data_IF_218276562066
#
_entry.id   IF_218276562066
#
_cell.length_a   1.000
_cell.length_b   1.000
_cell.length_c   1.000
_cell.angle_alpha   90.00
_cell.angle_beta   90.00
_cell.angle_gamma   90.00
#
_symmetry.space_group_name_H-M   'P 1'
#
loop_
_entity.id
_entity.type
_entity.pdbx_description
1 polymer ?
#
# COMPACT_ATOMS: atom_id res chain seq x y z
N UNK A 1 -12.75 8.60 -38.14
CA UNK A 1 -11.14 8.05 -37.66
C UNK A 1 -11.37 7.92 -35.94
N UNK A 2 -10.70 6.84 -35.23
CA UNK A 2 -10.94 7.18 -34.12
C UNK A 2 -9.59 7.52 -33.64
N UNK A 3 -9.33 8.70 -32.28
CA UNK A 3 -8.17 9.21 -32.02
C UNK A 3 -7.20 7.41 -31.73
N UNK A 4 -5.96 8.05 -31.51
CA UNK A 4 -5.00 7.26 -31.04
C UNK A 4 -5.18 7.15 -29.45
N UNK A 5 -5.72 7.90 -28.60
CA UNK A 5 -6.03 7.51 -27.62
C UNK A 5 -7.44 6.75 -27.11
N UNK A 6 -8.39 7.13 -27.88
CA UNK A 6 -9.59 6.36 -27.63
C UNK A 6 -9.36 4.70 -28.13
N UNK A 7 -8.20 4.20 -29.51
CA UNK A 7 -8.01 2.85 -29.49
C UNK A 7 -7.26 2.25 -28.47
N UNK A 8 -6.33 2.98 -27.65
CA UNK A 8 -5.34 2.61 -26.84
C UNK A 8 -6.83 1.90 -25.16
N UNK A 9 -7.55 3.05 -25.19
CA UNK A 9 -8.29 2.99 -24.54
C UNK A 9 -9.21 2.14 -24.23
N UNK A 10 -9.64 1.44 -25.38
CA UNK A 10 -10.45 0.57 -26.33
C UNK A 10 -10.23 -0.74 -26.05
N UNK A 11 -8.69 -1.26 -26.51
CA UNK A 11 -8.62 -2.41 -27.12
C UNK A 11 -7.23 -2.80 -26.41
N UNK A 12 -7.07 -4.07 -25.93
CA UNK A 12 -5.73 -4.34 -25.26
C UNK A 12 -4.76 -4.44 -25.75
N UNK A 13 -3.86 -4.89 -25.19
CA UNK A 13 -2.12 -5.45 -26.04
C UNK A 13 -2.09 -7.38 -26.61
N UNK A 14 -0.95 -6.94 -27.47
CA UNK A 14 -0.68 -8.63 -27.56
C UNK A 14 0.00 -9.28 -26.65
N UNK A 15 0.27 -8.95 -25.07
CA UNK A 15 0.96 -9.17 -24.05
C UNK A 15 -0.42 -9.66 -22.85
N UNK A 16 -1.47 -8.40 -23.16
CA UNK A 16 -2.58 -8.69 -22.61
C UNK A 16 -4.02 -8.65 -23.09
N UNK A 17 -4.36 -9.01 -24.25
CA UNK A 17 -5.70 -8.65 -24.83
C UNK A 17 -6.58 -8.46 -24.43
N UNK A 18 -7.14 -9.23 -23.21
CA UNK A 18 -8.17 -9.06 -22.51
C UNK A 18 -8.66 -7.72 -21.51
N UNK A 19 -7.30 -7.33 -21.06
CA UNK A 19 -7.37 -6.01 -19.78
C UNK A 19 -7.12 -4.93 -20.46
N UNK A 20 -8.50 -4.35 -20.43
CA UNK A 20 -8.56 -2.85 -21.00
C UNK A 20 -9.00 -1.79 -19.50
N UNK A 21 -8.22 -1.15 -19.20
CA UNK A 21 -8.59 -0.56 -18.05
C UNK A 21 -9.90 0.38 -18.51
N UNK A 22 -10.74 0.44 -17.28
CA UNK A 22 -12.09 1.16 -17.72
C UNK A 22 -11.56 2.48 -17.41
N UNK A 23 -11.56 3.68 -17.66
CA UNK A 23 -11.12 5.33 -17.82
C UNK A 23 -11.70 5.65 -17.01
N UNK A 24 -13.21 5.46 -16.40
CA UNK A 24 -13.80 6.11 -15.48
C UNK A 24 -13.30 5.75 -14.05
N UNK A 25 -12.41 4.55 -13.85
CA UNK A 25 -11.87 3.92 -12.60
C UNK A 25 -10.79 4.07 -12.32
N UNK A 26 -9.88 4.10 -13.73
CA UNK A 26 -8.38 4.01 -13.58
C UNK A 26 -7.64 5.15 -12.84
N UNK A 27 -8.23 6.62 -13.48
CA UNK A 27 -7.26 7.23 -12.85
C UNK A 27 -8.08 7.85 -11.29
N UNK A 28 -9.16 7.96 -11.58
CA UNK A 28 -9.90 8.42 -10.27
C UNK A 28 -9.33 7.55 -8.98
N UNK A 29 -10.00 5.89 -8.80
CA UNK A 29 -9.00 5.32 -8.22
C UNK A 29 -7.57 5.25 -7.91
N UNK A 30 -7.18 5.68 -8.73
CA UNK A 30 -5.40 5.92 -8.38
C UNK A 30 -5.10 7.38 -7.46
N UNK A 31 -5.92 8.35 -8.16
CA UNK A 31 -5.18 9.85 -7.54
C UNK A 31 -6.18 9.65 -6.01
N UNK A 32 -7.50 9.49 -6.22
CA UNK A 32 -8.80 9.43 -4.98
C UNK A 32 -8.43 8.88 -3.96
N UNK A 33 -7.31 7.56 -3.74
CA UNK A 33 -7.39 6.86 -2.95
C UNK A 33 -6.49 7.03 -1.90
N UNK A 34 -5.06 7.52 -2.96
CA UNK A 34 -3.75 8.98 -2.02
C UNK A 34 -4.34 9.73 -1.62
N UNK A 35 -5.29 10.57 -1.86
CA UNK A 35 -6.19 11.45 -1.35
C UNK A 35 -6.66 11.05 -0.21
N UNK A 36 -7.51 10.41 -0.18
CA UNK A 36 -7.75 9.72 0.88
C UNK A 36 -7.02 9.63 2.02
N UNK A 37 -6.22 8.70 1.77
CA UNK A 37 -4.92 8.39 2.63
C UNK A 37 -4.08 9.25 3.28
N UNK A 38 -4.02 10.69 2.70
CA UNK A 38 -4.05 11.44 2.64
C UNK A 38 -4.45 12.48 3.78
N UNK A 39 -5.23 12.77 3.63
CA UNK A 39 -6.42 13.09 4.38
C UNK A 39 -6.45 12.69 5.99
N UNK A 40 -6.77 11.63 5.99
CA UNK A 40 -6.96 10.84 7.00
C UNK A 40 -5.58 10.59 7.96
N UNK A 41 -4.18 10.91 7.33
CA UNK A 41 -2.97 11.02 8.40
C UNK A 41 -2.56 12.35 8.28
N UNK A 42 -3.55 13.36 7.93
CA UNK A 42 -3.49 14.58 8.63
C UNK A 42 -4.48 14.62 9.85
N UNK A 43 -5.54 14.24 9.13
CA UNK A 43 -6.76 14.38 10.10
C UNK A 43 -6.13 13.81 11.67
N UNK A 44 -5.51 12.85 11.46
CA UNK A 44 -4.88 11.94 12.82
C UNK A 44 -4.12 12.11 13.29
N UNK A 45 -3.40 13.39 12.89
CA UNK A 45 -1.99 14.06 13.30
C UNK A 45 -1.55 12.99 13.33
N UNK A 46 -1.04 12.04 12.31
CA UNK A 46 0.52 10.90 12.28
C UNK A 46 1.76 11.22 11.99
N UNK A 47 2.42 11.45 13.03
CA UNK A 47 3.66 11.65 13.02
C UNK A 47 4.55 10.64 14.10
N UNK A 48 5.89 10.83 14.18
CA UNK A 48 6.42 9.85 15.38
C UNK A 48 6.30 10.26 16.97
N UNK A 49 5.71 11.28 17.05
CA UNK A 49 5.12 11.48 18.66
C UNK A 49 3.94 11.14 18.78
N UNK A 50 3.06 10.91 17.92
CA UNK A 50 2.03 10.23 18.07
C UNK A 50 2.27 8.52 18.01
N UNK A 51 3.14 8.62 17.08
CA UNK A 51 3.19 6.89 17.36
C UNK A 51 3.82 6.19 17.93
N UNK A 52 5.12 7.20 18.51
CA UNK A 52 5.57 6.35 19.67
C UNK A 52 4.96 6.44 21.21
N UNK A 53 4.16 7.42 20.95
CA UNK A 53 2.80 7.14 22.20
C UNK A 53 2.20 5.68 21.71
N UNK A 54 1.50 5.36 20.67
CA UNK A 54 0.67 4.14 20.72
C UNK A 54 1.48 3.23 20.73
N UNK A 55 2.95 2.79 20.60
CA UNK A 55 3.34 1.71 20.89
C UNK A 55 4.44 2.20 22.33
N UNK A 56 3.74 2.57 23.33
CA UNK A 56 4.58 3.09 24.52
C UNK A 56 4.56 1.51 25.15
N UNK A 57 3.16 0.66 25.03
CA UNK A 57 3.46 -0.54 25.34
C UNK A 57 4.69 -1.25 24.79
N UNK A 58 5.45 -0.73 23.82
CA UNK A 58 6.00 -1.87 22.47
C UNK A 58 7.16 -2.76 23.66
N UNK A 59 7.41 -3.69 23.89
CA UNK A 59 9.01 -4.17 24.93
C UNK A 59 10.01 -4.27 23.75
N UNK A 60 11.32 -4.02 24.09
CA UNK A 60 12.21 -3.95 23.59
C UNK A 60 12.87 -5.65 23.29
N UNK A 61 13.65 -5.48 22.21
CA UNK A 61 13.98 -7.18 21.43
C UNK A 61 15.78 -6.94 21.53
N UNK A 62 16.54 -7.31 21.91
CA UNK A 62 17.77 -7.50 21.72
C UNK A 62 17.88 -8.27 19.95
N UNK A 63 18.94 -7.63 18.77
CA UNK A 63 18.74 -8.21 18.03
C UNK A 63 20.19 -8.61 17.75
N UNK A 64 20.91 -9.38 16.51
CA UNK A 64 22.27 -9.58 16.25
C UNK A 64 22.20 -7.99 15.67
N UNK A 65 23.64 -7.66 15.35
CA UNK A 65 24.57 -7.13 15.09
C UNK A 65 23.82 -6.76 12.99
N UNK A 66 23.83 -8.45 12.40
CA UNK A 66 22.94 -8.11 11.23
C UNK A 66 21.73 -7.80 11.16
N UNK A 67 20.97 -8.42 12.45
CA UNK A 67 19.02 -7.70 12.59
C UNK A 67 19.35 -6.21 12.23
N UNK A 68 19.72 -5.76 13.41
CA UNK A 68 20.40 -4.50 13.23
C UNK A 68 20.85 -3.43 11.72
N UNK A 69 21.91 -4.15 11.49
CA UNK A 69 21.88 -3.66 9.96
C UNK A 69 20.72 -3.56 8.86
N UNK A 70 20.27 -4.83 8.89
CA UNK A 70 18.88 -5.12 8.36
C UNK A 70 17.61 -4.11 8.74
N UNK A 71 17.45 -3.65 9.64
CA UNK A 71 16.93 -2.46 10.25
C UNK A 71 17.20 -1.49 9.73
N UNK A 72 18.34 -0.78 9.62
CA UNK A 72 19.09 0.33 9.60
C UNK A 72 18.65 0.58 8.24
N UNK A 73 19.23 -0.68 7.57
CA UNK A 73 19.04 -0.05 5.81
C UNK A 73 18.19 0.06 4.82
N UNK A 74 16.91 -0.68 6.22
CA UNK A 74 15.39 -0.94 5.53
C UNK A 74 14.77 1.11 5.13
N UNK A 75 15.15 1.27 7.20
CA UNK A 75 14.99 2.44 7.73
C UNK A 75 15.46 3.90 6.74
N UNK A 76 17.19 3.64 5.96
CA UNK A 76 17.60 4.48 5.28
C UNK A 76 16.88 4.27 4.06
N UNK A 77 16.83 3.27 3.26
CA UNK A 77 15.78 2.98 1.98
C UNK A 77 14.61 3.70 2.07
N UNK A 78 13.58 3.72 2.95
CA UNK A 78 12.71 4.47 3.62
C UNK A 78 12.30 5.80 3.36
N UNK A 79 13.48 6.53 4.13
CA UNK A 79 13.43 7.84 4.13
C UNK A 79 14.57 8.71 2.92
N UNK A 80 15.01 7.74 2.25
CA UNK A 80 15.29 8.61 0.99
C UNK A 80 14.47 8.28 0.08
N UNK A 81 13.86 7.15 0.01
CA UNK A 81 12.18 7.09 -0.95
C UNK A 81 11.30 8.33 -0.79
N UNK A 82 10.88 8.91 0.59
CA UNK A 82 11.00 10.07 1.25
C UNK A 82 11.01 11.28 0.60
N UNK A 83 12.32 11.33 0.67
CA UNK A 83 13.22 12.40 0.10
C UNK A 83 13.65 12.54 -1.14
N UNK A 84 13.49 11.57 -1.70
CA UNK A 84 12.61 11.56 -3.45
C UNK A 84 11.62 12.54 -3.52
N UNK A 85 10.55 11.67 -3.05
CA UNK A 85 9.11 12.03 -3.38
C UNK A 85 8.69 13.97 -2.56
N UNK A 86 9.65 14.27 -1.56
CA UNK A 86 9.80 15.71 -1.04
C UNK A 86 10.22 16.64 -2.79
N UNK A 87 11.19 15.36 -3.66
CA UNK A 87 12.13 16.70 -4.59
C UNK A 87 11.09 16.46 -5.69
N UNK A 88 10.20 15.57 -5.65
CA UNK A 88 9.30 15.25 -6.53
C UNK A 88 8.09 16.73 -6.57
N UNK A 89 7.79 16.82 -5.47
CA UNK A 89 6.48 17.87 -5.43
C UNK A 89 6.56 19.02 -6.05
N UNK A 90 7.94 19.70 -5.83
CA UNK A 90 8.36 20.74 -7.15
C UNK A 90 8.17 20.60 -8.18
N UNK A 91 8.37 19.72 -9.03
CA UNK A 91 7.86 19.82 -10.13
C UNK A 91 6.96 20.20 -10.93
N UNK A 92 7.06 20.99 -12.20
CA UNK A 92 6.15 21.62 -12.75
C UNK A 92 5.03 21.15 -13.42
N UNK A 93 5.25 20.30 -13.70
CA UNK A 93 5.05 18.84 -14.07
C UNK A 93 4.43 17.64 -13.14
N UNK A 94 2.75 17.61 -12.84
CA UNK A 94 2.47 16.48 -12.06
C UNK A 94 2.53 15.12 -13.05
N UNK A 95 2.58 15.13 -14.15
CA UNK A 95 2.01 13.82 -14.88
C UNK A 95 3.66 13.46 -14.96
N UNK A 96 4.94 14.01 -15.46
CA UNK A 96 5.73 13.45 -15.65
C UNK A 96 6.50 13.04 -14.09
N UNK A 97 5.96 13.02 -13.18
CA UNK A 97 6.45 12.62 -11.79
C UNK A 97 5.06 11.22 -11.02
N UNK A 98 4.54 11.39 -11.88
CA UNK A 98 3.30 11.04 -11.50
C UNK A 98 3.86 9.23 -11.18
N UNK A 99 4.19 8.48 -11.98
CA UNK A 99 4.74 6.54 -12.56
C UNK A 99 5.81 6.63 -10.88
N UNK A 100 6.64 7.85 -11.02
CA UNK A 100 7.79 7.58 -10.39
C UNK A 100 7.17 7.68 -9.70
N UNK A 101 6.88 8.79 -8.74
CA UNK A 101 6.51 8.86 -7.49
C UNK A 101 5.39 7.79 -6.77
N UNK A 102 4.85 7.33 -7.81
CA UNK A 102 3.67 5.54 -7.66
C UNK A 102 5.28 4.65 -6.82
N UNK A 103 6.15 4.64 -7.77
CA UNK A 103 7.22 3.88 -7.49
C UNK A 103 7.79 3.97 -6.40
N UNK A 104 8.48 4.66 -6.43
CA UNK A 104 9.14 5.66 -5.10
C UNK A 104 8.22 5.46 -3.93
N UNK A 105 6.90 6.24 -3.49
CA UNK A 105 6.32 5.85 -2.79
C UNK A 105 5.81 4.38 -1.99
N UNK A 106 5.50 3.13 -3.33
CA UNK A 106 5.87 1.80 -2.54
C UNK A 106 6.85 1.12 -1.76
N UNK A 107 8.26 1.71 -3.13
CA UNK A 107 9.09 1.02 -2.14
C UNK A 107 9.57 1.81 -0.62
N UNK A 108 9.04 3.01 -0.46
CA UNK A 108 9.26 3.67 0.81
C UNK A 108 8.40 2.94 1.63
N UNK A 109 7.26 2.46 1.54
CA UNK A 109 6.18 2.04 2.13
C UNK A 109 7.03 0.47 3.14
N UNK A 110 7.25 -0.30 1.59
CA UNK A 110 7.94 -1.06 1.39
C UNK A 110 8.91 -1.79 2.76
N UNK A 111 9.58 -0.89 2.16
CA UNK A 111 11.35 -0.83 3.04
C UNK A 111 10.96 -0.54 4.63
N UNK A 112 10.68 0.38 4.80
CA UNK A 112 9.69 0.59 6.13
C UNK A 112 8.29 -0.63 6.35
N UNK A 113 8.13 -1.13 6.27
CA UNK A 113 7.09 -2.88 6.55
C UNK A 113 8.31 -3.36 6.89
N UNK A 114 9.69 -4.03 6.01
CA UNK A 114 10.53 -3.91 5.99
C UNK A 114 11.31 -3.93 7.31
N UNK A 115 11.80 -2.95 7.70
CA UNK A 115 12.11 -2.50 8.59
C UNK A 115 11.41 -2.99 10.32
N UNK A 116 9.91 -3.04 10.08
CA UNK A 116 9.22 -3.05 11.12
C UNK A 116 9.23 -4.73 11.30
N UNK A 117 9.06 -5.93 10.27
CA UNK A 117 9.62 -6.89 10.52
C UNK A 117 10.67 -7.41 10.90
N UNK A 118 11.61 -7.09 10.44
CA UNK A 118 13.37 -6.84 11.20
C UNK A 118 13.21 -7.08 12.76
N UNK A 119 12.20 -5.83 12.74
CA UNK A 119 12.93 -5.58 14.26
C UNK A 119 11.51 -6.37 15.20
N UNK A 120 10.61 -6.69 14.40
CA UNK A 120 9.61 -7.60 15.27
C UNK A 120 10.18 -9.00 15.97
N UNK A 121 10.71 -9.39 14.81
CA UNK A 121 11.50 -11.32 15.12
C UNK A 121 12.67 -11.58 14.02
N UNK A 122 13.68 -10.52 13.65
CA UNK A 122 14.63 -10.77 13.18
C UNK A 122 14.39 -11.34 11.50
N UNK A 123 13.30 -11.88 11.05
CA UNK A 123 13.28 -11.60 9.96
C UNK A 123 13.06 -10.61 8.70
N UNK A 124 13.41 -11.45 7.19
CA UNK A 124 13.51 -10.50 6.28
C UNK A 124 12.34 -11.14 5.30
N UNK A 125 11.60 -10.73 4.62
CA UNK A 125 11.07 -11.32 3.30
C UNK A 125 11.67 -11.15 2.00
N UNK A 126 12.24 -11.84 0.67
CA UNK A 126 12.48 -11.75 0.09
C UNK A 126 11.90 -11.39 -1.39
N UNK A 127 10.23 -11.14 -1.37
CA UNK A 127 9.46 -10.73 -1.97
C UNK A 127 8.39 -10.22 -1.34
N UNK A 128 8.02 -9.14 -2.10
CA UNK A 128 6.48 -8.50 -1.68
C UNK A 128 5.45 -9.09 -1.00
N UNK A 129 5.00 -10.12 -1.96
CA UNK A 129 3.96 -10.58 -1.15
C UNK A 129 4.06 -11.51 0.09
N UNK A 130 5.21 -12.06 0.14
CA UNK A 130 5.58 -12.47 1.59
C UNK A 130 5.97 -11.28 2.47
N UNK A 131 6.29 -10.43 2.06
CA UNK A 131 6.32 -9.09 2.83
C UNK A 131 4.82 -8.26 3.27
N UNK A 132 4.16 -8.39 2.06
CA UNK A 132 2.70 -7.80 3.03
C UNK A 132 1.70 -8.88 4.33
N UNK A 133 1.97 -10.52 3.39
CA UNK A 133 1.49 -11.57 3.72
C UNK A 133 1.86 -11.40 5.59
N UNK A 134 3.42 -10.88 6.01
CA UNK A 134 4.06 -11.29 6.86
C UNK A 134 3.94 -10.24 8.17
N UNK A 135 3.71 -9.31 7.14
CA UNK A 135 3.38 -7.86 7.95
C UNK A 135 1.62 -7.99 8.53
N UNK A 136 0.92 -8.51 7.66
CA UNK A 136 -0.58 -8.31 8.17
C UNK A 136 -0.71 -9.53 9.19
N UNK A 137 -0.29 -10.45 9.06
CA UNK A 137 -0.14 -11.52 9.76
C UNK A 137 0.72 -11.38 11.02
N UNK A 138 1.85 -10.25 11.57
CA UNK A 138 2.48 -9.81 12.63
C UNK A 138 1.29 -7.82 13.01
N UNK A 139 1.35 -7.59 12.53
CA UNK A 139 0.94 -6.53 12.68
C UNK A 139 0.08 -6.16 12.09
N UNK A 140 -1.13 -5.62 11.34
CA UNK A 140 -2.53 -5.58 10.96
C UNK A 140 -3.23 -6.61 11.29
N UNK A 141 -3.38 -7.81 11.79
CA UNK A 141 -4.40 -8.90 12.21
C UNK A 141 -3.89 -9.02 13.88
N UNK A 142 -3.20 -7.84 14.38
CA UNK A 142 -2.74 -8.07 16.12
C UNK A 142 -2.94 -6.68 16.46
N UNK A 143 -3.65 -5.77 16.21
CA UNK A 143 -3.97 -4.38 15.86
C UNK A 143 -2.97 -3.60 16.17
N UNK A 144 -1.78 -3.99 16.17
CA UNK A 144 -0.15 -3.23 15.98
C UNK A 144 0.09 -1.96 14.97
N UNK A 145 -1.21 -1.79 14.20
CA UNK A 145 -1.30 -0.57 12.99
C UNK A 145 -2.00 0.57 13.24
N UNK A 146 -1.14 2.07 13.11
CA UNK A 146 -2.43 2.85 13.42
C UNK A 146 -3.42 3.25 11.90
N UNK A 147 -3.93 3.64 12.65
CA UNK A 147 -5.54 4.59 11.25
C UNK A 147 -4.13 5.44 10.88
N UNK A 148 -4.10 5.31 9.09
CA UNK A 148 -5.11 4.96 8.28
C UNK A 148 -4.74 3.52 8.10
N UNK A 149 -3.66 2.88 8.27
CA UNK A 149 -3.00 1.80 7.64
C UNK A 149 -3.61 0.50 8.02
N UNK A 150 -4.39 0.42 9.50
CA UNK A 150 -4.54 -0.56 9.98
C UNK A 150 -6.16 -1.68 8.93
N UNK A 151 -6.67 -0.63 8.33
CA UNK A 151 -7.90 -1.34 7.65
C UNK A 151 -7.64 -2.75 6.90
N UNK A 152 -8.55 -3.81 7.44
CA UNK A 152 -7.89 -5.46 6.73
C UNK A 152 -9.30 -5.93 6.29
N UNK A 153 -8.92 -6.78 5.36
CA UNK A 153 -10.53 -7.76 5.59
C UNK A 153 -9.82 -9.09 5.77
N UNK A 154 -10.46 -9.88 6.70
CA UNK A 154 -10.07 -11.12 7.33
C UNK A 154 -9.67 -12.43 6.33
N UNK A 155 -10.41 -12.57 5.04
CA UNK A 155 -11.02 -13.19 4.66
C UNK A 155 -11.10 -12.85 3.00
N UNK A 156 -10.66 -13.94 1.71
CA UNK A 156 -11.23 -13.38 0.18
C UNK A 156 -12.61 -14.08 -0.29
N UNK A 157 -12.98 -14.73 0.76
CA UNK A 157 -14.15 -15.38 0.74
C UNK A 157 -15.22 -14.42 0.07
N UNK A 158 -16.11 -14.12 -0.74
CA UNK A 158 -16.32 -12.49 -1.09
C UNK A 158 -17.74 -12.23 -0.31
N UNK A 159 -19.22 -13.25 -0.52
CA UNK A 159 -20.10 -13.21 0.63
C UNK A 159 -19.78 -12.41 2.12
N UNK A 160 -18.48 -13.39 2.64
CA UNK A 160 -17.90 -13.28 4.29
C UNK A 160 -16.71 -11.26 4.16
N UNK A 161 -16.11 -11.33 2.87
CA UNK A 161 -15.51 -9.96 3.15
C UNK A 161 -16.40 -8.61 2.92
N UNK A 162 -17.53 -9.01 2.18
CA UNK A 162 -18.58 -8.16 1.75
C UNK A 162 -19.23 -7.56 3.31
N UNK A 163 -19.64 -8.65 4.05
CA UNK A 163 -20.06 -8.22 5.33
C UNK A 163 -18.85 -7.89 6.40
N UNK A 164 -17.77 -7.73 6.39
CA UNK A 164 -16.77 -7.12 6.74
C UNK A 164 -16.57 -5.42 6.64
N UNK A 165 -16.63 -5.34 4.83
CA UNK A 165 -16.40 -3.69 4.15
C UNK A 165 -17.85 -3.29 4.70
N UNK A 166 -18.92 -3.69 4.92
CA UNK A 166 -20.19 -3.32 5.58
C UNK A 166 -20.23 -2.90 6.74
N UNK A 167 -19.54 -3.56 7.58
CA UNK A 167 -19.63 -3.32 9.13
C UNK A 167 -18.17 -2.11 9.18
N UNK A 168 -17.08 -2.16 8.56
CA UNK A 168 -16.24 -1.24 8.89
C UNK A 168 -17.04 0.26 7.94
N UNK A 169 -17.48 -0.03 6.98
CA UNK A 169 -18.12 1.19 6.72
C UNK A 169 -19.18 2.06 7.62
N UNK A 170 -20.03 1.23 8.20
CA UNK A 170 -20.66 1.72 8.94
C UNK A 170 -22.10 2.78 8.47
N UNK A 171 -22.40 2.26 7.39
CA UNK A 171 -23.29 3.00 6.15
C UNK A 171 -22.41 4.49 5.67
N UNK A 172 -21.22 4.21 5.37
CA UNK A 172 -20.52 5.81 5.25
C UNK A 172 -20.55 4.85 3.44
N UNK A 173 -21.85 5.13 2.76
CA UNK A 173 -21.55 5.25 1.21
C UNK A 173 -20.70 6.10 -0.22
N UNK A 174 -19.98 7.00 0.85
CA UNK A 174 -18.45 7.80 0.00
C UNK A 174 -17.74 6.53 -0.92
N UNK A 175 -17.95 7.47 -2.34
CA UNK A 175 -17.26 6.13 -3.29
C UNK A 175 -15.80 6.57 -4.16
N UNK A 176 -14.86 5.80 -4.01
CA UNK A 176 -13.64 6.02 -4.41
C UNK A 176 -13.61 7.05 -5.79
N UNK A 177 -14.47 6.79 -6.77
CA UNK A 177 -14.94 7.53 -8.08
C UNK A 177 -14.92 9.14 -7.25
N UNK A 178 -15.08 9.51 -6.66
CA UNK A 178 -15.01 11.50 -5.73
C UNK A 178 -13.69 11.57 -5.21
N UNK A 179 -14.13 12.77 -5.39
CA UNK A 179 -12.70 13.45 -4.64
C UNK A 179 -12.71 13.80 -2.94
N UNK A 180 -12.66 12.91 -1.82
CA UNK A 180 -13.13 13.37 -0.68
C UNK A 180 -12.41 14.58 -0.43
N UNK A 181 -13.04 15.43 0.51
CA UNK A 181 -12.81 16.60 1.16
C UNK A 181 -12.56 16.88 2.70
N UNK A 182 -12.86 15.47 3.39
CA UNK A 182 -13.29 15.07 4.77
C UNK A 182 -12.72 13.95 4.72
N UNK A 183 -12.22 13.77 6.53
CA UNK A 183 -12.22 12.57 6.61
C UNK A 183 -13.39 11.44 6.95
N UNK A 184 -14.55 11.81 6.66
CA UNK A 184 -15.60 11.02 6.84
C UNK A 184 -15.65 10.44 5.53
N UNK A 185 -15.72 11.46 4.13
CA UNK A 185 -15.66 10.82 2.94
C UNK A 185 -14.22 10.06 2.75
N UNK A 186 -12.81 11.04 2.89
CA UNK A 186 -11.64 10.03 2.51
C UNK A 186 -11.40 8.50 3.35
N UNK A 187 -12.67 8.35 4.61
CA UNK A 187 -12.89 7.10 5.07
C UNK A 187 -13.75 5.88 4.41
N UNK A 188 -14.52 6.70 3.73
CA UNK A 188 -15.84 5.75 2.81
C UNK A 188 -14.91 5.73 1.61
N UNK A 189 -13.84 6.55 0.80
CA UNK A 189 -12.71 6.08 -0.17
C UNK A 189 -12.09 4.78 0.21
N UNK A 190 -11.12 4.53 1.43
CA UNK A 190 -10.56 4.09 1.55
C UNK A 190 -11.84 2.44 1.75
N UNK A 191 -12.63 2.38 2.34
CA UNK A 191 -13.64 1.40 2.55
C UNK A 191 -13.49 0.50 0.87
N UNK A 192 -13.85 1.54 -0.06
CA UNK A 192 -14.05 1.30 -1.62
C UNK A 192 -12.93 0.44 -1.79
N UNK A 193 -11.41 1.38 -1.96
CA UNK A 193 -10.30 0.52 -2.68
C UNK A 193 -9.99 -0.60 -2.11
N UNK A 194 -10.32 -0.71 -0.39
CA UNK A 194 -9.54 -2.18 0.12
C UNK A 194 -10.67 -3.33 -0.22
N UNK A 195 -12.22 -2.82 -0.58
CA UNK A 195 -13.17 -4.01 -1.12
C UNK A 195 -12.60 -4.34 -2.35
N UNK A 196 -12.33 -3.33 -3.15
CA UNK A 196 -11.96 -3.65 -5.06
C UNK A 196 -10.47 -3.99 -4.57
N UNK A 197 -9.40 -4.37 -3.99
CA UNK A 197 -8.43 -4.85 -3.50
C UNK A 197 -8.67 -6.35 -3.10
N UNK A 198 -10.02 -6.45 -2.30
CA UNK A 198 -10.13 -8.14 -1.72
C UNK A 198 -10.82 -8.67 -3.17
N UNK A 199 -11.58 -8.22 -4.05
CA UNK A 199 -11.77 -8.45 -4.99
C UNK A 199 -10.76 -8.69 -6.15
N UNK A 200 -10.09 -7.98 -6.32
CA UNK A 200 -8.59 -8.29 -7.69
C UNK A 200 -7.91 -9.16 -7.06
N UNK A 201 -7.75 -9.81 -5.46
CA UNK A 201 -6.55 -10.47 -5.21
C UNK A 201 -7.19 -11.65 -5.13
N UNK A 202 -9.20 -11.80 -4.85
CA UNK A 202 -9.64 -13.36 -4.71
C UNK A 202 -9.53 -13.35 -6.59
N UNK A 203 -10.13 -12.75 -7.41
CA UNK A 203 -9.58 -13.17 -8.66
C UNK A 203 -8.47 -13.61 -9.25
N UNK A 204 -6.78 -12.84 -8.70
CA UNK A 204 -5.93 -13.06 -8.85
C UNK A 204 -5.38 -14.57 -8.61
N UNK A 205 -6.21 -15.12 -6.99
CA UNK A 205 -6.20 -16.17 -6.17
C UNK A 205 -7.03 -17.09 -6.93
N UNK A 206 -8.08 -17.10 -7.99
CA UNK A 206 -8.65 -18.00 -8.31
C UNK A 206 -7.83 -18.36 -10.29
N UNK A 207 -7.14 -17.38 -10.41
CA UNK A 207 -6.85 -17.86 -12.04
C UNK A 207 -5.41 -18.55 -10.98
N UNK A 208 -4.75 -18.32 -10.36
CA UNK A 208 -4.14 -18.88 -10.06
C UNK A 208 -4.26 -20.05 -9.73
N UNK A 209 -5.28 -20.81 -8.60
CA UNK A 209 -5.89 -22.06 -8.84
C UNK A 209 -6.35 -22.71 -9.73
N UNK A 210 -7.08 -22.14 -10.51
CA UNK A 210 -7.62 -22.37 -12.08
C UNK A 210 -6.55 -23.75 -12.58
N UNK A 211 -4.83 -23.00 -12.64
CA UNK A 211 -3.40 -23.43 -13.26
C UNK A 211 -2.83 -24.58 -12.12
N UNK A 212 -3.90 -24.64 -11.40
CA UNK A 212 -2.98 -25.47 -9.92
C UNK A 212 -3.11 -26.77 -10.40
N UNK A 213 -2.53 -28.30 -9.62
CA UNK A 213 -2.77 -29.43 -9.94
C UNK A 213 -3.85 -30.01 -9.48
N UNK A 214 -4.36 -29.32 -8.08
CA UNK A 214 -6.14 -30.19 -7.23
C UNK A 214 -7.31 -29.47 -8.49
N UNK A 215 -6.87 -28.33 -8.91
CA UNK A 215 -8.25 -27.70 -9.74
C UNK A 215 -8.25 -28.52 -11.24
N UNK A 216 -7.25 -29.39 -11.70
CA UNK A 216 -6.99 -30.09 -12.98
C UNK A 216 -7.65 -31.32 -12.81
N UNK A 217 -7.08 -31.62 -11.79
CA UNK A 217 -8.05 -33.08 -11.63
C UNK A 217 -9.39 -33.26 -11.89
N UNK A 218 -10.30 -32.23 -11.16
CA UNK A 218 -11.43 -31.71 -11.16
C UNK A 218 -11.95 -31.92 -12.42
N UNK A 219 -11.24 -32.03 -13.47
CA UNK A 219 -11.82 -31.61 -14.81
C UNK A 219 -13.05 -30.39 -15.23
N UNK A 220 -12.88 -29.63 -14.27
CA UNK A 220 -13.93 -28.44 -14.49
C UNK A 220 -13.49 -27.25 -15.18
N UNK A 221 -14.03 -26.42 -15.92
CA UNK A 221 -13.57 -25.26 -16.79
C UNK A 221 -13.77 -23.92 -15.34
N UNK A 222 -14.24 -24.34 -14.28
CA UNK A 222 -15.13 -23.02 -13.69
C UNK A 222 -15.44 -23.58 -12.29
N UNK A 223 -15.45 -22.44 -11.72
CA UNK A 223 -15.95 -22.78 -9.95
C UNK A 223 -18.05 -23.00 -9.92
N UNK A 224 -18.01 -23.50 -10.86
CA UNK A 224 -19.71 -23.78 -10.70
C UNK A 224 -19.81 -25.26 -9.81
N UNK A 225 -19.28 -25.94 -10.12
CA UNK A 225 -19.48 -27.27 -9.11
C UNK A 225 -18.97 -26.93 -7.53
N UNK A 226 -19.78 -27.73 -6.85
CA UNK A 226 -19.52 -27.96 -5.27
C UNK A 226 -18.14 -28.59 -5.11
N UNK A 227 -17.84 -29.24 -5.81
CA UNK A 227 -15.84 -29.48 -5.52
C UNK A 227 -15.27 -28.35 -6.01
N UNK A 228 -15.61 -27.88 -6.85
CA UNK A 228 -14.51 -26.64 -7.40
C UNK A 228 -15.30 -25.55 -6.68
N UNK A 229 -15.90 -25.13 -6.24
CA UNK A 229 -16.52 -23.62 -4.96
C UNK A 229 -16.14 -24.19 -4.07
N UNK A 230 -15.74 -25.66 -3.23
CA UNK A 230 -15.08 -26.05 -1.75
C UNK A 230 -13.73 -26.01 -1.63
N UNK A 231 -12.88 -26.35 -2.65
CA UNK A 231 -11.43 -25.89 -3.31
C UNK A 231 -11.21 -24.58 -3.35
N UNK A 232 -11.85 -23.68 -4.04
CA UNK A 232 -12.15 -22.09 -4.16
C UNK A 232 -11.97 -21.84 -2.92
N UNK A 233 -13.21 -22.10 -1.84
CA UNK A 233 -13.58 -21.44 -0.54
C UNK A 233 -12.45 -21.39 0.47
N UNK A 234 -11.94 -22.77 0.40
CA UNK A 234 -10.74 -23.10 1.47
C UNK A 234 -9.55 -21.99 1.39
N UNK A 235 -9.04 -22.02 -0.43
CA UNK A 235 -8.12 -21.39 -0.30
C UNK A 235 -7.82 -19.76 -0.20
N UNK A 236 -9.52 -19.18 -0.28
CA UNK A 236 -9.87 -18.06 -0.19
C UNK A 236 -9.48 -17.76 0.88
N UNK A 237 -10.35 -18.10 2.16
CA UNK A 237 -10.62 -18.06 3.54
C UNK A 237 -9.51 -18.18 4.14
N UNK A 238 -8.01 -18.54 3.74
CA UNK A 238 -6.83 -18.83 4.65
C UNK A 238 -5.79 -16.99 4.08
N UNK A 239 -6.95 -16.05 2.93
CA UNK A 239 -5.95 -14.75 2.73
C UNK A 239 -7.12 -14.21 3.14
N UNK A 240 -6.06 -12.66 3.13
CA UNK A 240 -6.40 -11.73 3.90
C UNK A 240 -6.05 -10.72 3.14
N UNK A 241 -6.72 -8.97 2.92
CA UNK A 241 -6.15 -7.97 2.31
C UNK A 241 -6.09 -7.02 3.39
N UNK A 242 -5.01 -6.42 3.71
CA UNK A 242 -4.30 -5.05 4.49
C UNK A 242 -3.82 -4.50 3.46
N UNK A 243 -3.08 -3.31 4.23
CA UNK A 243 -2.78 -2.48 4.04
C UNK A 243 -1.33 -2.14 2.83
N UNK A 244 -0.49 -3.58 3.29
CA UNK A 244 0.40 -4.14 2.12
C UNK A 244 0.09 -4.53 0.87
N UNK A 245 -1.17 -5.24 1.06
CA UNK A 245 -1.82 -5.83 -0.32
C UNK A 245 -1.84 -4.79 -1.35
N UNK A 246 -2.91 -3.66 -0.29
CA UNK A 246 -3.48 -2.25 -1.29
C UNK A 246 -2.32 -1.93 -1.66
N UNK A 247 -1.28 -1.29 -1.44
CA UNK A 247 -0.03 -0.95 -1.59
C UNK A 247 0.71 -1.40 -2.87
N UNK A 248 0.65 -2.95 -2.84
CA UNK A 248 1.61 -3.62 -3.96
C UNK A 248 0.30 -3.72 -4.97
N UNK A 249 -1.11 -3.67 -5.33
CA UNK A 249 -1.51 -3.68 -6.07
C UNK A 249 -1.76 -2.00 -6.44
N UNK A 250 -1.49 -1.38 -6.03
CA UNK A 250 -1.18 0.03 -5.94
C UNK A 250 0.12 0.39 -6.99
N UNK A 251 0.90 -0.14 -7.00
CA UNK A 251 2.64 -0.01 -7.46
C UNK A 251 1.81 -0.81 -9.33
N UNK A 252 1.06 -1.44 -9.28
CA UNK A 252 0.73 -2.10 -10.22
C UNK A 252 0.33 -0.95 -11.71
N UNK A 253 -0.81 -0.08 -10.84
CA UNK A 253 -1.20 1.31 -11.74
C UNK A 253 -0.36 2.38 -12.27
N UNK A 254 1.15 2.24 -11.54
CA UNK A 254 2.48 2.97 -12.10
C UNK A 254 3.27 1.70 -13.17
N UNK A 255 2.98 0.54 -13.63
CA UNK A 255 3.85 -0.30 -14.31
C UNK A 255 2.88 -1.01 -15.40
N UNK A 256 1.46 -1.12 -14.97
CA UNK A 256 0.80 -1.69 -16.30
C UNK A 256 -0.22 -0.64 -17.19
N UNK A 257 -1.17 -1.65 -17.84
CA UNK A 257 -2.00 -0.39 -18.70
C UNK A 257 -2.43 0.74 -18.10
N UNK A 258 -2.99 0.45 -16.82
CA UNK A 258 -3.39 1.75 -16.02
C UNK A 258 -2.58 2.79 -15.78
N UNK A 259 -1.25 2.92 -16.26
CA UNK A 259 -0.06 3.82 -16.48
C UNK A 259 -0.44 4.97 -17.93
N UNK A 260 -1.51 4.40 -18.30
CA UNK A 260 -1.44 4.99 -19.83
C UNK A 260 -2.28 6.63 -19.26
N UNK A 261 -3.22 6.68 -18.33
CA UNK A 261 -4.18 7.66 -17.35
C UNK A 261 -2.87 8.40 -17.11
N UNK A 262 -1.99 8.52 -16.59
CA UNK A 262 -0.76 9.06 -15.65
C UNK A 262 -0.21 10.32 -16.26
N UNK A 263 -0.61 9.75 -17.55
CA UNK A 263 0.74 10.80 -18.20
C UNK A 263 -0.37 10.85 -20.08
N UNK A 264 -1.46 10.58 -20.04
CA UNK A 264 -1.96 10.67 -21.60
C UNK A 264 -3.37 10.82 -21.49
N UNK A 265 -3.79 12.18 -21.70
CA UNK A 265 -5.14 12.78 -21.31
C UNK A 265 -5.25 13.96 -21.51
N UNK A 266 -6.29 14.70 -22.11
CA UNK A 266 -6.79 15.72 -21.95
C UNK A 266 -6.58 16.30 -20.24
N UNK A 267 -7.06 16.20 -19.57
CA UNK A 267 -7.14 16.24 -18.01
C UNK A 267 -6.58 15.87 -16.81
N UNK A 268 -5.67 14.96 -17.17
CA UNK A 268 -4.41 14.15 -16.12
C UNK A 268 -4.02 15.50 -15.67
N UNK A 269 -3.43 16.35 -15.99
CA UNK A 269 -2.87 17.03 -15.61
C UNK A 269 -3.10 18.14 -13.99
N UNK A 270 -4.70 18.54 -14.55
CA UNK A 270 -5.78 19.12 -13.38
C UNK A 270 -6.26 18.04 -12.30
N UNK A 271 -6.17 16.75 -12.45
CA UNK A 271 -6.63 15.48 -12.13
C UNK A 271 -5.25 15.41 -10.63
N UNK A 272 -4.13 15.13 -11.20
CA UNK A 272 -3.11 15.00 -10.46
C UNK A 272 -2.44 16.37 -9.57
N UNK A 273 -3.18 17.22 -9.94
CA UNK A 273 -3.11 18.44 -8.53
C UNK A 273 -3.28 18.06 -7.27
N UNK A 274 -1.88 18.13 -6.66
CA UNK A 274 -1.68 18.52 -5.21
C UNK A 274 -1.09 16.09 -4.90
N UNK A 275 -0.95 15.77 -6.15
CA UNK A 275 -1.38 14.09 -5.81
C UNK A 275 0.49 14.01 -5.37
N UNK A 276 1.86 14.47 -5.66
CA UNK A 276 2.78 14.42 -5.68
C UNK A 276 2.88 14.81 -4.38
N UNK A 277 1.96 15.62 -3.26
CA UNK A 277 1.80 16.14 -1.88
C UNK A 277 1.26 15.00 -1.13
N UNK A 278 0.24 14.08 -1.71
CA UNK A 278 -0.52 13.16 -1.07
C UNK A 278 0.40 12.12 -0.90
N UNK A 279 1.15 11.71 -1.96
CA UNK A 279 2.26 10.52 -1.91
C UNK A 279 3.16 10.77 -1.02
N UNK A 280 4.00 11.92 -0.50
CA UNK A 280 4.79 12.32 0.42
C UNK A 280 4.49 12.50 1.64
N UNK A 281 3.12 12.37 2.42
CA UNK A 281 2.28 13.33 3.24
C UNK A 281 1.82 11.69 4.04
N UNK A 282 1.19 10.60 3.16
CA UNK A 282 1.60 9.32 3.21
C UNK A 282 2.18 8.44 3.33
N UNK A 283 3.27 8.33 2.82
CA UNK A 283 4.77 7.98 2.93
C UNK A 283 5.11 8.34 4.42
N UNK A 284 5.62 9.66 4.34
CA UNK A 284 5.79 10.23 5.71
C UNK A 284 5.45 10.24 7.13
N UNK A 285 3.94 9.80 6.89
CA UNK A 285 3.15 8.90 8.13
C UNK A 285 3.17 7.87 8.16
N UNK A 286 3.51 6.70 7.27
CA UNK A 286 3.56 5.08 7.48
C UNK A 286 5.43 5.10 7.83
N UNK A 287 6.50 6.10 7.74
CA UNK A 287 7.64 6.28 7.77
C UNK A 287 7.97 6.41 9.22
N UNK A 288 7.18 7.52 9.87
CA UNK A 288 7.23 7.97 11.23
C UNK A 288 6.56 6.80 11.97
N UNK A 289 5.36 6.16 11.57
CA UNK A 289 4.73 4.80 12.75
C UNK A 289 6.30 3.86 12.67
N UNK A 290 6.09 3.46 11.48
CA UNK A 290 7.77 2.54 11.41
C UNK A 290 8.68 3.08 12.12
N UNK A 291 9.10 3.85 12.05
CA UNK A 291 10.27 4.26 13.16
C UNK A 291 10.22 4.33 14.17
N UNK A 292 8.85 4.77 14.84
CA UNK A 292 8.31 4.72 16.31
C UNK A 292 8.87 2.84 16.74
N UNK A 293 7.37 2.54 15.40
CA UNK A 293 7.71 0.94 16.57
C UNK A 293 9.40 0.35 16.43
N UNK A 294 10.38 0.54 15.42
CA UNK A 294 11.49 0.35 15.59
C UNK A 294 12.29 0.65 16.36
N UNK A 295 12.05 2.25 17.08
CA UNK A 295 12.66 3.14 18.19
C UNK A 295 12.22 2.44 19.56
N UNK A 296 11.42 1.75 19.65
CA UNK A 296 10.56 0.94 21.13
C UNK A 296 11.20 -0.68 20.99
N UNK A 297 11.62 -1.25 19.92
CA UNK A 297 12.20 -2.48 19.79
C UNK A 297 13.87 -2.55 20.39
N UNK A 298 14.59 -1.49 19.59
CA UNK A 298 15.94 -1.83 19.67
C UNK A 298 16.08 -0.88 20.47
N UNK A 299 15.53 -0.52 21.24
CA UNK A 299 15.77 0.66 22.47
C UNK A 299 16.42 2.36 22.33
N UNK A 300 16.07 3.03 22.62
CA UNK A 300 16.61 4.65 23.12
C UNK A 300 17.86 5.05 22.69
N UNK A 301 19.00 4.13 23.17
CA UNK A 301 20.20 4.31 22.81
C UNK A 301 20.68 4.30 21.18
N UNK A 302 20.58 2.78 20.83
CA UNK A 302 20.62 2.24 19.53
C UNK A 302 20.31 3.07 18.54
N UNK A 303 18.73 3.96 18.92
CA UNK A 303 18.21 4.78 17.92
C UNK A 303 18.61 5.81 18.08
N UNK A 304 19.42 6.81 18.73
CA UNK A 304 19.31 8.06 18.79
C UNK A 304 21.21 8.01 18.01
N UNK A 305 21.88 6.77 18.16
CA UNK A 305 23.32 6.22 17.94
C UNK A 305 23.02 6.62 16.23
N UNK A 306 21.57 5.56 15.54
CA UNK A 306 20.87 5.45 14.46
C UNK A 306 20.68 6.74 13.85
N UNK A 307 20.20 7.51 14.37
CA UNK A 307 19.88 8.94 13.68
C UNK A 307 20.94 9.74 13.62
N UNK A 308 21.53 9.90 14.71
CA UNK A 308 23.04 10.78 14.45
C UNK A 308 23.77 10.07 13.68
N UNK A 309 24.12 9.42 13.43
CA UNK A 309 24.69 8.36 12.11
C UNK A 309 24.46 9.17 10.71
N UNK A 310 23.09 8.75 10.43
CA UNK A 310 22.84 9.11 9.14
C UNK A 310 22.14 10.77 8.70
N UNK A 311 22.06 11.62 10.21
CA UNK A 311 21.97 12.84 9.55
C UNK A 311 23.26 13.46 9.54
N UNK A 312 24.51 13.06 10.04
CA UNK A 312 26.17 12.84 9.74
C UNK A 312 26.73 12.56 8.23
N UNK A 313 25.84 11.43 7.81
CA UNK A 313 26.79 10.57 6.81
C UNK A 313 25.78 10.77 5.37
N UNK A 314 24.01 11.35 5.75
CA UNK A 314 23.49 11.26 4.32
C UNK A 314 23.80 11.99 3.65
N UNK A 315 23.31 11.32 1.78
CA UNK A 315 23.88 13.06 1.16
C UNK A 315 22.00 12.96 0.10
N UNK A 316 21.40 12.99 0.76
CA UNK A 316 19.85 13.27 0.30
C UNK A 316 19.78 14.60 1.39
N UNK A 317 18.59 15.16 0.76
CA UNK A 317 17.91 16.33 1.33
C UNK A 317 17.28 16.38 2.50
N UNK A 318 16.21 15.78 3.23
CA UNK A 318 15.58 15.58 3.70
C UNK A 318 16.65 15.18 5.12
N UNK A 319 16.23 15.42 6.03
CA UNK A 319 16.95 15.43 7.83
C UNK A 319 16.04 14.27 8.10
N UNK A 320 16.41 13.47 8.68
CA UNK A 320 15.93 12.05 9.27
C UNK A 320 15.14 12.51 10.85
N UNK A 321 16.14 13.44 11.22
CA UNK A 321 15.69 13.85 12.31
C UNK A 321 13.76 14.77 12.01
N UNK A 322 13.24 15.00 11.14
CA UNK A 322 12.17 15.98 10.32
C UNK A 322 10.95 15.11 10.62
N UNK A 323 11.91 13.37 10.57
CA UNK A 323 10.81 12.57 10.56
C UNK A 323 10.31 11.59 11.91
N UNK A 324 11.57 11.85 12.40
CA UNK A 324 11.58 10.77 13.34
C UNK A 324 11.72 11.55 15.18
N UNK A 325 11.54 12.78 15.59
CA UNK A 325 12.21 13.59 16.68
C UNK A 325 10.59 14.45 16.68
#
# INVERSE_FOLDING_TARGET
>A
MFSLYNRFTTQGTLSDPDEVPDPRFALPSTVNWMRALSILVQDRGLNFGSASSFYAGTQRRVGTAQEENTIFEQLLFAVHQLSALEALRASPSKADVARVGIVGWYYGIYSAASAMIAAQDGSIQDDHTGTATTWDRQFAANNKVMAPFFYRLSTLVRKDFEVEVDTLRAGNGFLLTEKATDATEAFGACCSYLSGSADWWKWKTEQNLKSSREFKVLNVSDFRTKAARTLRDVRLTGKSTAFLHQAFRYRGKANYREALFLGYGKSTETLLDGYPDDLAIVLRGFVAMAGAFVAKRIGQPLWDEFLDDIERNRSFSLSPKTVWQ
#
